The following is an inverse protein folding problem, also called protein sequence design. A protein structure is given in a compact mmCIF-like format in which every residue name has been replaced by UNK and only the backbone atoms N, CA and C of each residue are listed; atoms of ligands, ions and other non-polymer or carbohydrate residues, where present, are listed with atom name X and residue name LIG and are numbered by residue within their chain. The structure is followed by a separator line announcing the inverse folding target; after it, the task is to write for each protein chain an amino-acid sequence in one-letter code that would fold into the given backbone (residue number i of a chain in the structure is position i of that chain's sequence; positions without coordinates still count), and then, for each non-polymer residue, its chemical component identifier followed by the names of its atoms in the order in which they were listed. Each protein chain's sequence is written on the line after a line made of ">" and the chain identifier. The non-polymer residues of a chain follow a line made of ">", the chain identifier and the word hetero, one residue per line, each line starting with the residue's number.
data_IF_078455119069
#
_entry.id   IF_078455119069
#
_cell.length_a   1.000
_cell.length_b   1.000
_cell.length_c   1.000
_cell.angle_alpha   90.00
_cell.angle_beta   90.00
_cell.angle_gamma   90.00
#
_symmetry.space_group_name_H-M   'P 1'
#
loop_
_entity.id
_entity.type
_entity.pdbx_description
1 polymer ?
#
# COMPACT_ATOMS: atom_id res chain seq x y z
N UNK A 1 221.80 59.95 -104.74
CA UNK A 1 220.20 59.23 -104.54
C UNK A 1 220.37 58.75 -103.63
N UNK A 2 219.70 59.23 -102.29
CA UNK A 2 220.08 58.79 -101.03
C UNK A 2 218.87 57.58 -100.65
N UNK A 3 218.87 56.26 -100.43
CA UNK A 3 218.02 55.13 -100.09
C UNK A 3 217.33 55.55 -98.75
N UNK A 4 217.97 56.46 -98.04
CA UNK A 4 217.64 56.98 -96.55
C UNK A 4 215.59 57.71 -96.90
N UNK A 5 215.89 58.44 -97.63
CA UNK A 5 214.63 58.83 -98.27
C UNK A 5 213.34 57.49 -98.52
N UNK A 6 213.81 56.58 -99.25
CA UNK A 6 212.69 55.70 -99.66
C UNK A 6 212.03 54.91 -97.81
N UNK A 7 212.63 54.71 -97.24
CA UNK A 7 212.42 53.88 -95.91
C UNK A 7 211.71 54.99 -95.24
N UNK A 8 212.20 56.11 -95.27
CA UNK A 8 211.20 57.60 -94.52
C UNK A 8 209.73 56.77 -94.75
N UNK A 9 209.57 56.70 -96.08
CA UNK A 9 208.07 56.90 -96.98
C UNK A 9 207.01 55.60 -97.00
N UNK A 10 208.30 54.65 -96.70
CA UNK A 10 207.22 53.35 -96.27
C UNK A 10 206.87 53.03 -94.83
N UNK A 11 208.13 53.11 -94.04
CA UNK A 11 207.77 53.69 -92.86
C UNK A 11 206.61 54.60 -91.91
N UNK A 12 206.24 55.66 -93.10
CA UNK A 12 204.88 56.41 -92.90
C UNK A 12 203.59 55.92 -93.36
N UNK A 13 203.85 55.31 -94.40
CA UNK A 13 202.53 54.64 -94.80
C UNK A 13 202.31 53.76 -94.05
N UNK A 14 203.00 52.62 -93.69
CA UNK A 14 202.58 51.20 -92.66
C UNK A 14 202.15 52.47 -91.26
N UNK A 15 202.77 53.27 -91.16
CA UNK A 15 201.86 54.00 -89.64
C UNK A 15 200.87 54.25 -89.81
N UNK A 16 200.47 55.40 -91.05
CA UNK A 16 199.48 55.63 -90.91
C UNK A 16 198.16 54.69 -91.49
N UNK A 17 198.65 53.76 -92.36
CA UNK A 17 197.69 52.44 -92.64
C UNK A 17 197.15 51.64 -90.90
N UNK A 18 198.01 51.64 -90.37
CA UNK A 18 198.13 50.88 -88.60
C UNK A 18 196.95 51.64 -88.05
N UNK A 19 197.71 53.53 -88.22
CA UNK A 19 196.61 54.01 -87.03
C UNK A 19 195.44 54.60 -88.07
N UNK A 20 195.07 54.68 -89.95
CA UNK A 20 193.75 53.94 -90.14
C UNK A 20 192.56 53.09 -89.93
N UNK A 21 193.19 51.74 -89.30
CA UNK A 21 193.03 50.15 -89.07
C UNK A 21 192.66 50.60 -87.62
N UNK A 22 193.65 51.26 -87.02
CA UNK A 22 193.57 51.58 -85.28
C UNK A 22 191.95 52.26 -85.20
N UNK A 23 191.80 53.59 -85.73
CA UNK A 23 190.72 54.76 -85.85
C UNK A 23 189.64 54.06 -86.51
N UNK A 24 189.62 53.29 -87.27
CA UNK A 24 188.19 51.97 -87.97
C UNK A 24 187.83 51.48 -87.15
N UNK A 25 188.94 50.42 -86.26
CA UNK A 25 188.67 49.39 -85.12
C UNK A 25 187.95 50.62 -83.84
N UNK A 26 188.32 51.22 -83.82
CA UNK A 26 187.65 52.03 -82.76
C UNK A 26 186.25 52.67 -83.62
N UNK A 27 186.17 53.28 -84.50
CA UNK A 27 184.79 53.35 -85.24
C UNK A 27 183.84 52.27 -84.88
N UNK A 28 184.60 51.44 -85.27
CA UNK A 28 183.64 49.89 -85.33
C UNK A 28 183.65 49.77 -83.86
N UNK A 29 183.86 49.01 -83.07
CA UNK A 29 183.59 49.31 -81.78
C UNK A 29 182.72 49.98 -81.28
N UNK A 30 182.90 51.29 -81.44
CA UNK A 30 181.81 52.17 -80.66
C UNK A 30 179.87 51.94 -81.88
N UNK A 31 180.53 51.80 -83.29
CA UNK A 31 178.84 51.23 -83.84
C UNK A 31 178.40 49.65 -83.31
N UNK A 32 179.01 48.83 -83.19
CA UNK A 32 179.33 47.82 -82.58
C UNK A 32 178.41 48.21 -80.59
N UNK A 33 178.83 48.76 -79.93
CA UNK A 33 178.56 49.34 -78.84
C UNK A 33 177.13 49.97 -78.55
N UNK A 34 177.11 50.79 -79.84
CA UNK A 34 175.81 51.84 -80.26
C UNK A 34 174.53 50.47 -80.91
N UNK A 35 174.98 49.51 -81.27
CA UNK A 35 173.97 48.28 -81.98
C UNK A 35 173.38 47.27 -80.84
N UNK A 36 174.89 47.05 -80.23
CA UNK A 36 174.55 46.42 -79.03
C UNK A 36 173.38 46.75 -77.89
N UNK A 37 173.48 48.53 -77.73
CA UNK A 37 172.72 49.11 -76.45
C UNK A 37 170.98 49.61 -77.35
N UNK A 38 171.23 49.36 -78.44
CA UNK A 38 170.11 49.35 -79.35
C UNK A 38 169.38 48.02 -78.95
N UNK A 39 169.64 47.09 -79.41
CA UNK A 39 169.45 45.56 -79.21
C UNK A 39 168.93 45.79 -77.33
N UNK A 40 169.67 45.81 -77.04
CA UNK A 40 168.90 45.73 -75.48
C UNK A 40 167.97 46.47 -74.86
N UNK A 41 167.70 47.95 -75.69
CA UNK A 41 166.97 49.02 -75.56
C UNK A 41 165.43 48.55 -76.48
N UNK A 42 165.88 47.73 -77.49
CA UNK A 42 164.47 46.99 -78.46
C UNK A 42 164.57 45.76 -77.48
N UNK A 43 164.75 45.14 -77.15
CA UNK A 43 164.68 43.68 -75.64
C UNK A 43 164.23 44.11 -74.54
N UNK A 44 164.51 45.32 -74.41
CA UNK A 44 163.85 45.98 -73.25
C UNK A 44 162.32 46.25 -73.60
N UNK A 45 162.41 47.10 -74.30
CA UNK A 45 160.66 47.39 -75.08
C UNK A 45 160.30 46.34 -75.22
N UNK A 46 160.37 45.46 -75.64
CA UNK A 46 159.59 43.96 -75.92
C UNK A 46 158.97 43.39 -74.92
N UNK A 47 160.07 42.88 -73.81
CA UNK A 47 159.89 42.87 -72.16
C UNK A 47 158.75 43.36 -71.75
N UNK A 48 158.94 44.96 -71.73
CA UNK A 48 157.74 45.86 -71.70
C UNK A 48 156.39 45.18 -71.99
N UNK A 49 156.30 45.32 -73.60
CA UNK A 49 155.41 44.95 -74.20
C UNK A 49 154.89 44.02 -73.50
N UNK A 50 155.47 42.59 -73.62
CA UNK A 50 155.06 41.35 -73.22
C UNK A 50 154.29 41.35 -71.86
N UNK A 51 155.26 42.10 -71.19
CA UNK A 51 154.83 42.61 -69.70
C UNK A 51 153.26 43.33 -69.49
N UNK A 52 152.98 44.48 -70.32
CA UNK A 52 151.79 45.02 -70.71
C UNK A 52 150.57 43.64 -71.65
N UNK A 53 151.07 43.18 -72.37
CA UNK A 53 150.06 42.07 -72.80
C UNK A 53 150.06 41.00 -72.12
N UNK A 54 150.75 40.48 -71.23
CA UNK A 54 150.53 39.52 -69.91
C UNK A 54 149.35 40.38 -68.84
N UNK A 55 150.04 41.53 -68.53
CA UNK A 55 148.57 42.49 -67.85
C UNK A 55 147.28 42.69 -68.21
N UNK A 56 147.16 42.70 -69.38
CA UNK A 56 146.13 42.79 -70.23
C UNK A 56 145.44 41.41 -70.44
N UNK A 57 146.00 40.50 -70.73
CA UNK A 57 146.00 39.25 -70.69
C UNK A 57 144.40 38.73 -69.47
N UNK A 58 145.85 39.07 -68.25
CA UNK A 58 145.01 38.69 -66.83
C UNK A 58 143.80 39.45 -66.48
N UNK A 59 144.21 40.76 -66.60
CA UNK A 59 143.06 41.93 -67.12
C UNK A 59 141.33 41.02 -67.66
N UNK A 60 141.49 40.49 -69.17
CA UNK A 60 140.65 40.02 -69.87
C UNK A 60 140.41 38.75 -69.08
N UNK A 61 141.05 37.66 -68.64
CA UNK A 61 140.66 36.60 -67.76
C UNK A 61 139.94 36.89 -66.80
N UNK A 62 140.35 38.25 -66.06
CA UNK A 62 139.71 38.56 -64.62
C UNK A 62 138.06 38.98 -65.22
N UNK A 63 137.67 39.84 -66.00
CA UNK A 63 137.15 40.49 -66.47
C UNK A 63 135.80 39.31 -67.47
N UNK A 64 136.35 38.44 -67.66
CA UNK A 64 135.31 37.16 -68.31
C UNK A 64 135.07 35.84 -67.10
N UNK A 65 135.89 35.98 -65.90
CA UNK A 65 135.32 35.51 -64.83
C UNK A 65 134.29 36.42 -64.15
N UNK A 66 134.43 37.84 -63.88
CA UNK A 66 133.28 38.31 -63.66
C UNK A 66 132.19 38.46 -64.32
N UNK A 67 132.26 38.49 -65.32
CA UNK A 67 131.21 38.39 -66.89
C UNK A 67 130.53 36.28 -66.18
N UNK A 68 130.99 35.97 -66.42
CA UNK A 68 130.82 34.80 -65.86
C UNK A 68 129.69 34.16 -64.81
N UNK A 69 130.28 35.00 -63.41
CA UNK A 69 129.97 35.31 -62.36
C UNK A 69 128.30 35.79 -62.63
N UNK A 70 127.87 36.87 -63.09
CA UNK A 70 127.42 37.97 -63.59
C UNK A 70 125.87 36.88 -64.30
N UNK A 71 126.63 36.59 -65.51
CA UNK A 71 125.95 35.76 -66.16
C UNK A 71 124.99 34.61 -65.48
N UNK A 72 125.94 33.92 -64.40
CA UNK A 72 125.18 32.73 -63.74
C UNK A 72 124.19 33.20 -62.82
N UNK A 73 124.46 34.64 -62.62
CA UNK A 73 123.04 35.19 -61.76
C UNK A 73 122.38 35.74 -61.99
N UNK A 74 122.23 36.09 -63.79
CA UNK A 74 121.35 36.31 -64.34
C UNK A 74 120.09 35.14 -64.44
N UNK A 75 121.11 34.40 -65.00
CA UNK A 75 120.26 32.78 -64.99
C UNK A 75 119.28 32.47 -64.19
N UNK A 76 120.07 32.09 -62.47
CA UNK A 76 119.56 32.01 -61.49
C UNK A 76 118.09 32.97 -61.25
N UNK A 77 118.43 34.26 -61.28
CA UNK A 77 117.42 35.20 -61.36
C UNK A 77 116.18 34.95 -62.21
N UNK A 78 116.54 34.91 -63.42
CA UNK A 78 115.46 34.50 -64.41
C UNK A 78 114.71 33.02 -63.94
N UNK A 79 115.59 32.04 -63.26
CA UNK A 79 114.67 30.79 -63.06
C UNK A 79 113.88 31.03 -62.18
N UNK A 80 114.36 31.90 -60.84
CA UNK A 80 113.78 32.37 -59.72
C UNK A 80 112.35 33.31 -60.00
N UNK A 81 112.29 34.35 -61.23
CA UNK A 81 111.21 34.96 -61.67
C UNK A 81 110.49 33.79 -62.65
N UNK A 82 110.99 32.74 -63.20
CA UNK A 82 110.06 31.70 -63.79
C UNK A 82 109.17 31.31 -62.65
N UNK A 83 109.75 30.66 -62.01
CA UNK A 83 109.06 30.11 -60.75
C UNK A 83 108.53 30.81 -60.02
N UNK A 84 108.46 31.97 -59.78
CA UNK A 84 107.44 32.98 -58.70
C UNK A 84 106.21 32.99 -59.70
N UNK A 85 106.55 33.02 -61.45
CA UNK A 85 105.82 33.90 -62.07
C UNK A 85 104.40 32.28 -62.02
N UNK A 86 105.33 31.45 -62.03
CA UNK A 86 104.31 29.66 -62.06
C UNK A 86 103.37 29.90 -60.87
N UNK A 87 104.12 30.12 -59.68
CA UNK A 87 103.60 30.47 -58.19
C UNK A 87 102.27 31.31 -58.12
N UNK A 88 102.79 32.57 -58.75
CA UNK A 88 101.39 33.73 -59.15
C UNK A 88 100.33 33.13 -59.69
N UNK A 89 100.54 32.62 -61.23
CA UNK A 89 99.72 31.84 -61.87
C UNK A 89 98.80 30.92 -61.16
N UNK A 90 99.28 29.92 -60.77
CA UNK A 90 98.71 28.85 -59.35
C UNK A 90 97.86 29.96 -58.39
N UNK A 91 97.98 30.76 -58.30
CA UNK A 91 97.35 31.37 -56.62
C UNK A 91 96.39 31.96 -57.21
N UNK A 92 96.32 33.10 -58.32
CA UNK A 92 95.67 33.30 -59.27
C UNK A 92 94.22 32.27 -59.69
N UNK A 93 94.72 31.35 -60.25
CA UNK A 93 93.88 30.29 -60.16
C UNK A 93 92.76 29.66 -59.08
N UNK A 94 93.67 29.91 -58.01
CA UNK A 94 93.38 29.15 -56.40
C UNK A 94 92.34 30.13 -55.95
N UNK A 95 92.99 31.31 -56.19
CA UNK A 95 91.80 32.93 -56.24
C UNK A 95 90.54 32.84 -56.79
N UNK A 96 91.01 32.52 -57.90
CA UNK A 96 89.53 32.14 -59.07
C UNK A 96 88.53 31.05 -58.63
N UNK A 97 89.14 29.84 -57.81
CA UNK A 97 88.38 29.27 -57.54
C UNK A 97 87.15 29.50 -56.52
N UNK A 98 88.19 30.21 -55.60
CA UNK A 98 87.75 30.04 -53.93
C UNK A 98 86.47 31.44 -54.15
N UNK A 99 86.74 32.33 -55.12
CA UNK A 99 86.02 32.91 -55.44
C UNK A 99 84.96 32.93 -56.39
N UNK A 100 84.48 31.53 -57.01
CA UNK A 100 83.33 31.04 -57.54
C UNK A 100 82.82 30.03 -56.32
N UNK A 101 83.44 29.20 -55.67
CA UNK A 101 82.91 28.94 -54.45
C UNK A 101 82.15 29.92 -53.19
N UNK A 102 82.61 30.84 -53.33
CA UNK A 102 82.01 32.32 -52.56
C UNK A 102 80.82 32.06 -52.98
N UNK A 103 80.51 32.48 -54.38
CA UNK A 103 79.64 33.06 -54.95
C UNK A 103 78.34 32.01 -54.79
N UNK A 104 78.50 30.63 -54.81
CA UNK A 104 77.57 29.53 -54.84
C UNK A 104 77.29 29.52 -53.85
N UNK A 105 77.90 29.73 -52.62
CA UNK A 105 78.09 29.78 -50.81
C UNK A 105 76.92 30.71 -50.79
N UNK A 106 76.86 32.37 -51.12
CA UNK A 106 76.03 33.16 -51.25
C UNK A 106 74.68 32.60 -52.06
N UNK A 107 74.62 31.92 -53.13
CA UNK A 107 73.35 31.49 -54.05
C UNK A 107 72.98 30.99 -53.21
N UNK A 108 73.53 30.02 -52.41
CA UNK A 108 72.67 29.08 -51.44
C UNK A 108 72.33 29.24 -49.94
N UNK A 109 72.97 30.80 -49.69
CA UNK A 109 72.50 31.47 -48.76
C UNK A 109 71.36 32.30 -49.09
N UNK A 110 70.95 32.92 -50.27
CA UNK A 110 70.13 33.36 -50.51
C UNK A 110 68.94 32.50 -50.98
N UNK A 111 69.00 31.07 -51.28
CA UNK A 111 67.92 30.24 -51.40
C UNK A 111 67.52 29.48 -49.75
N UNK A 112 68.56 29.51 -49.04
CA UNK A 112 68.13 29.12 -47.25
C UNK A 112 67.24 30.31 -46.85
N UNK A 113 67.73 31.72 -47.42
CA UNK A 113 66.62 32.65 -46.64
C UNK A 113 65.47 33.11 -47.77
N UNK A 114 65.29 32.57 -48.84
CA UNK A 114 63.72 32.35 -49.51
C UNK A 114 63.16 31.51 -48.88
N UNK A 115 63.59 30.15 -48.07
CA UNK A 115 62.75 28.78 -48.10
C UNK A 115 62.55 29.20 -46.69
N UNK A 116 63.41 30.08 -45.48
CA UNK A 116 62.83 30.39 -44.37
C UNK A 116 61.70 31.31 -44.52
N UNK A 117 61.36 32.21 -45.59
CA UNK A 117 60.71 33.12 -45.39
C UNK A 117 59.30 33.13 -45.52
N UNK A 118 59.48 31.56 -46.68
CA UNK A 118 58.25 30.47 -47.41
C UNK A 118 57.89 29.72 -45.81
N UNK A 119 58.83 29.64 -45.01
CA UNK A 119 58.42 29.12 -43.66
C UNK A 119 57.74 29.53 -42.42
N UNK A 120 58.15 31.22 -42.62
CA UNK A 120 57.56 31.74 -42.02
C UNK A 120 56.34 32.12 -42.13
N UNK A 121 56.10 32.21 -43.60
CA UNK A 121 54.83 32.85 -44.04
C UNK A 121 53.65 31.31 -43.65
N UNK A 122 53.76 30.35 -43.97
CA UNK A 122 52.72 29.16 -43.32
C UNK A 122 53.02 29.11 -42.20
N UNK A 123 54.14 29.36 -41.37
CA UNK A 123 53.79 29.20 -39.55
C UNK A 123 52.86 30.60 -39.28
N UNK A 124 52.81 31.67 -40.27
CA UNK A 124 51.55 32.67 -39.97
C UNK A 124 50.46 32.27 -40.20
N UNK A 125 50.44 31.57 -41.41
CA UNK A 125 48.97 31.35 -41.24
C UNK A 125 48.33 29.94 -40.68
N UNK A 126 49.22 29.02 -40.41
CA UNK A 126 48.98 28.26 -39.26
C UNK A 126 48.43 28.70 -37.68
N UNK A 127 49.35 29.80 -37.69
CA UNK A 127 48.80 30.85 -36.13
C UNK A 127 48.01 31.35 -36.41
N UNK A 128 47.24 32.32 -37.44
CA UNK A 128 45.88 32.64 -38.28
C UNK A 128 44.79 31.45 -37.92
N UNK A 129 45.02 30.20 -38.43
CA UNK A 129 44.21 29.19 -38.44
C UNK A 129 43.75 28.95 -37.07
N UNK A 130 44.68 28.51 -36.11
CA UNK A 130 44.46 28.31 -34.82
C UNK A 130 44.17 29.60 -34.12
N UNK A 131 44.65 30.73 -34.15
CA UNK A 131 43.35 31.75 -33.52
C UNK A 131 42.09 31.35 -34.09
N UNK A 132 41.61 31.44 -34.94
CA UNK A 132 39.97 30.45 -35.46
C UNK A 132 39.81 29.70 -35.01
N UNK A 133 40.60 28.91 -35.07
CA UNK A 133 39.76 27.47 -34.12
C UNK A 133 39.68 27.93 -32.69
N UNK A 134 40.54 28.43 -32.12
CA UNK A 134 40.52 28.18 -30.93
C UNK A 134 39.57 29.76 -30.60
N UNK A 135 38.33 30.54 -31.75
CA UNK A 135 37.49 31.63 -31.28
C UNK A 135 36.52 30.71 -31.57
N UNK A 136 36.14 29.51 -32.43
CA UNK A 136 35.11 28.56 -32.50
C UNK A 136 35.01 28.02 -31.51
N UNK A 137 36.10 27.66 -30.93
CA UNK A 137 36.29 26.33 -29.99
C UNK A 137 34.98 27.31 -28.68
N UNK A 138 35.42 28.68 -28.52
CA UNK A 138 35.61 29.93 -27.36
C UNK A 138 34.05 29.30 -27.19
N UNK A 139 33.48 30.32 -28.40
CA UNK A 139 31.93 30.52 -28.87
C UNK A 139 31.14 28.93 -29.01
N UNK A 140 31.37 27.76 -29.47
CA UNK A 140 30.66 26.70 -28.91
C UNK A 140 30.96 25.89 -27.02
N UNK A 141 31.88 26.61 -26.45
CA UNK A 141 32.22 26.69 -24.96
C UNK A 141 30.59 27.18 -24.58
N UNK A 142 30.84 28.83 -25.22
CA UNK A 142 29.47 29.71 -24.72
C UNK A 142 28.31 29.07 -25.00
N UNK A 143 28.10 28.64 -26.22
CA UNK A 143 26.76 27.45 -26.79
C UNK A 143 26.66 26.93 -25.40
N UNK A 144 27.61 25.88 -24.84
CA UNK A 144 27.43 24.75 -24.07
C UNK A 144 26.75 25.01 -22.83
N UNK A 145 27.51 26.36 -21.74
CA UNK A 145 27.04 26.15 -20.81
C UNK A 145 25.79 27.16 -21.03
N UNK A 146 25.27 27.82 -22.31
CA UNK A 146 24.00 28.28 -21.94
C UNK A 146 22.89 26.98 -21.96
N UNK A 147 23.32 26.08 -22.75
CA UNK A 147 22.81 24.60 -23.07
C UNK A 147 22.23 23.99 -21.48
N UNK A 148 24.28 24.49 -21.11
CA UNK A 148 23.94 23.67 -19.47
C UNK A 148 22.96 24.49 -18.48
N UNK A 149 22.83 25.91 -18.13
CA UNK A 149 22.21 26.72 -17.77
C UNK A 149 20.75 26.65 -17.90
N UNK A 150 20.24 26.45 -19.18
CA UNK A 150 18.94 25.90 -19.90
C UNK A 150 18.40 24.47 -19.34
N UNK A 151 19.40 23.40 -19.19
CA UNK A 151 19.01 22.38 -18.56
C UNK A 151 19.03 22.29 -17.56
N UNK A 152 19.27 23.37 -16.41
CA UNK A 152 19.24 23.62 -14.91
C UNK A 152 18.08 24.00 -14.93
N UNK A 153 17.12 24.96 -15.53
CA UNK A 153 15.90 25.50 -16.09
C UNK A 153 14.98 24.46 -15.97
N UNK A 154 15.18 23.66 -16.93
CA UNK A 154 14.32 22.63 -17.01
C UNK A 154 14.29 21.52 -16.23
N UNK A 155 15.33 20.79 -15.08
CA UNK A 155 15.12 20.20 -14.19
C UNK A 155 14.84 21.03 -12.89
N UNK A 156 14.65 22.14 -12.43
CA UNK A 156 13.58 23.04 -11.95
C UNK A 156 12.25 22.82 -12.13
N UNK A 157 12.26 23.12 -13.54
CA UNK A 157 10.37 22.94 -14.24
C UNK A 157 10.02 21.75 -13.86
N UNK A 158 10.67 21.03 -14.11
CA UNK A 158 10.45 18.80 -13.39
C UNK A 158 10.16 19.01 -12.30
N UNK A 159 10.70 19.97 -11.56
CA UNK A 159 11.13 19.36 -10.06
C UNK A 159 9.59 19.89 -9.74
N UNK A 160 8.93 21.07 -10.01
CA UNK A 160 8.15 22.39 -9.53
C UNK A 160 6.66 21.79 -10.49
N UNK A 161 7.05 20.98 -11.52
CA UNK A 161 5.71 20.13 -11.91
C UNK A 161 5.44 19.16 -11.16
N UNK A 162 6.59 17.82 -10.73
CA UNK A 162 6.60 16.96 -9.97
C UNK A 162 6.08 17.28 -9.03
N UNK A 163 6.14 18.26 -7.91
CA UNK A 163 5.51 19.04 -7.00
C UNK A 163 4.02 19.19 -7.00
N UNK A 164 3.88 19.70 -7.90
CA UNK A 164 2.29 20.04 -8.48
C UNK A 164 1.66 18.70 -8.25
N UNK A 165 1.88 17.67 -9.17
CA UNK A 165 1.67 16.12 -9.74
C UNK A 165 1.45 15.38 -8.01
N UNK A 166 2.61 15.62 -7.25
CA UNK A 166 1.99 15.31 -5.68
C UNK A 166 1.06 15.85 -4.97
N UNK A 167 0.48 17.29 -5.36
CA UNK A 167 0.15 18.08 -4.47
C UNK A 167 -1.35 17.93 -4.93
N UNK A 168 -1.53 17.49 -6.54
CA UNK A 168 -2.92 17.25 -7.36
C UNK A 168 -3.47 15.78 -6.68
N UNK A 169 -2.20 14.55 -6.31
CA UNK A 169 -2.73 13.43 -5.83
C UNK A 169 -3.71 13.72 -5.03
N UNK A 170 -2.46 14.69 -3.57
CA UNK A 170 -2.97 14.68 -2.38
C UNK A 170 -4.83 15.37 -2.24
N UNK A 171 -4.85 16.44 -3.49
CA UNK A 171 -6.10 16.67 -3.92
C UNK A 171 -7.45 15.92 -3.83
N UNK A 172 -7.17 14.79 -5.04
CA UNK A 172 -7.78 13.96 -5.84
C UNK A 172 -8.13 12.43 -4.58
N UNK A 173 -7.27 12.25 -3.36
CA UNK A 173 -7.64 11.61 -2.54
C UNK A 173 -8.73 12.25 -1.48
N UNK A 174 -8.13 13.69 -0.90
CA UNK A 174 -9.44 14.23 -0.40
C UNK A 174 -10.78 14.09 -0.81
N UNK A 175 -10.37 14.71 -2.95
CA UNK A 175 -11.69 14.70 -2.81
C UNK A 175 -12.71 13.05 -3.19
N UNK A 176 -12.42 11.69 -3.11
CA UNK A 176 -12.38 10.90 -2.82
C UNK A 176 -12.96 10.47 -1.52
N UNK A 177 -11.97 10.89 -0.55
CA UNK A 177 -12.86 11.13 0.77
C UNK A 177 -13.88 11.59 0.97
N UNK A 178 -13.86 12.67 0.45
CA UNK A 178 -15.54 13.66 0.21
C UNK A 178 -16.58 12.82 -0.34
N UNK A 179 -15.99 12.50 -1.30
CA UNK A 179 -17.26 11.38 -2.38
C UNK A 179 -17.50 10.40 -1.24
N UNK A 180 -16.88 9.58 -0.60
CA UNK A 180 -17.45 8.46 0.36
C UNK A 180 -17.92 8.94 1.47
N UNK A 181 -17.73 10.14 1.76
CA UNK A 181 -18.48 10.84 2.83
C UNK A 181 -19.94 11.10 2.39
N UNK A 182 -20.03 11.86 1.58
CA UNK A 182 -21.40 11.94 0.36
C UNK A 182 -22.00 10.74 0.67
N UNK A 183 -21.44 9.82 -0.44
CA UNK A 183 -22.32 8.41 -0.35
C UNK A 183 -22.33 7.99 1.18
N UNK A 184 -21.69 7.99 2.39
CA UNK A 184 -22.29 7.35 3.37
C UNK A 184 -23.48 8.80 4.09
N UNK A 185 -23.28 10.00 3.93
CA UNK A 185 -24.38 10.57 4.07
C UNK A 185 -25.90 10.27 3.07
N UNK A 186 -25.72 9.75 1.95
CA UNK A 186 -26.94 9.42 1.15
C UNK A 186 -27.65 8.21 1.50
N UNK A 187 -26.68 7.34 1.85
CA UNK A 187 -27.12 6.08 2.66
C UNK A 187 -28.00 6.55 3.98
N UNK A 188 -27.09 7.12 4.91
CA UNK A 188 -27.79 8.13 6.35
C UNK A 188 -29.23 8.31 5.87
N UNK A 189 -29.61 9.15 4.97
CA UNK A 189 -30.85 9.91 4.57
C UNK A 189 -31.29 9.12 3.80
N UNK A 190 -31.23 7.40 3.45
CA UNK A 190 -32.25 6.54 2.77
C UNK A 190 -32.40 5.95 3.52
N UNK A 191 -31.42 5.31 4.89
CA UNK A 191 -32.32 5.08 6.00
C UNK A 191 -32.97 5.86 6.74
N UNK A 192 -32.76 7.12 7.06
CA UNK A 192 -33.76 7.90 8.06
C UNK A 192 -35.07 7.99 7.14
N UNK A 193 -35.19 7.85 5.96
CA UNK A 193 -36.40 8.08 5.32
C UNK A 193 -36.85 6.36 4.99
N UNK A 194 -36.00 5.87 5.16
CA UNK A 194 -36.75 4.28 5.25
C UNK A 194 -37.38 4.41 6.64
N UNK A 195 -36.61 4.40 7.71
CA UNK A 195 -37.30 4.45 9.03
C UNK A 195 -38.36 5.43 9.18
N UNK A 196 -38.54 6.57 8.76
CA UNK A 196 -39.23 7.65 8.57
C UNK A 196 -40.78 6.95 8.02
N UNK A 197 -40.75 6.11 6.82
CA UNK A 197 -41.61 5.89 5.95
C UNK A 197 -42.11 4.40 7.14
N UNK A 198 -41.04 3.86 7.71
CA UNK A 198 -41.76 2.60 8.70
C UNK A 198 -42.69 3.35 9.52
N UNK A 199 -42.38 4.53 10.17
CA UNK A 199 -42.82 5.12 11.30
C UNK A 199 -44.44 5.92 10.84
N UNK A 200 -44.12 6.02 9.12
CA UNK A 200 -45.28 6.83 8.68
C UNK A 200 -46.37 5.69 8.77
N UNK A 201 -45.82 4.34 8.21
CA UNK A 201 -46.60 3.47 8.18
C UNK A 201 -47.22 2.54 9.43
N UNK A 202 -46.48 2.77 10.49
CA UNK A 202 -46.90 2.53 11.89
C UNK A 202 -47.83 3.40 12.46
N UNK A 203 -47.68 4.99 12.39
CA UNK A 203 -48.43 5.76 12.76
C UNK A 203 -49.79 5.30 11.88
N UNK A 204 -49.52 5.16 10.44
CA UNK A 204 -50.95 5.08 9.82
C UNK A 204 -51.56 3.98 10.11
N UNK A 205 -50.66 2.63 10.77
CA UNK A 205 -51.77 1.43 11.10
C UNK A 205 -51.98 1.39 12.55
N UNK A 206 -51.59 2.59 13.71
CA UNK A 206 -52.10 2.54 14.11
C UNK A 206 -53.10 3.44 14.26
N UNK A 207 -53.12 4.72 13.31
CA UNK A 207 -54.55 5.47 12.92
C UNK A 207 -55.90 4.53 12.79
N UNK A 208 -55.33 3.57 11.82
CA UNK A 208 -56.27 2.83 11.31
C UNK A 208 -57.07 1.72 12.43
N UNK A 209 -55.91 1.35 13.24
CA UNK A 209 -56.02 0.81 14.24
C UNK A 209 -57.20 1.56 15.63
N UNK A 210 -56.66 2.59 15.95
CA UNK A 210 -56.86 3.81 16.56
C UNK A 210 -58.67 3.92 15.91
N UNK A 211 -59.08 4.09 14.68
CA UNK A 211 -60.23 4.60 13.64
C UNK A 211 -61.12 3.12 13.71
N UNK A 212 -60.74 1.89 14.07
CA UNK A 212 -61.11 0.89 13.76
C UNK A 212 -61.74 0.54 15.62
N UNK A 213 -61.19 0.93 16.54
CA UNK A 213 -61.39 0.99 17.86
C UNK A 213 -62.33 2.08 18.22
N UNK A 214 -62.67 3.19 17.22
CA UNK A 214 -63.37 4.18 16.92
C UNK A 214 -64.65 3.62 16.51
N UNK A 215 -64.65 3.13 15.49
CA UNK A 215 -65.93 2.25 14.41
C UNK A 215 -66.33 0.94 15.56
N UNK A 216 -64.96 0.32 16.86
CA UNK A 216 -66.01 -0.78 17.26
C UNK A 216 -66.27 0.04 18.70
N UNK A 217 -66.06 1.26 19.00
CA UNK A 217 -66.46 2.64 19.89
C UNK A 217 -68.31 3.04 19.39
N UNK A 218 -68.17 3.26 18.36
CA UNK A 218 -69.43 3.46 17.86
C UNK A 218 -70.52 2.55 17.64
N UNK A 219 -70.37 1.37 17.27
CA UNK A 219 -70.73 0.12 16.98
C UNK A 219 -71.30 -0.23 18.65
N UNK A 220 -70.17 -0.08 19.92
CA UNK A 220 -70.65 -0.07 20.80
C UNK A 220 -71.75 0.95 21.50
N UNK A 221 -71.42 1.81 21.33
CA UNK A 221 -72.40 3.15 20.97
C UNK A 221 -73.52 3.38 20.41
N UNK A 222 -73.95 2.28 19.49
CA UNK A 222 -74.99 1.99 18.68
C UNK A 222 -75.67 0.75 19.64
N UNK A 223 -74.66 -0.22 19.86
CA UNK A 223 -74.93 -1.54 20.58
C UNK A 223 -75.61 -0.56 22.03
N UNK A 224 -74.78 0.55 22.63
CA UNK A 224 -75.31 0.30 24.14
C UNK A 224 -76.66 1.65 24.02
N UNK A 225 -77.05 2.07 22.53
CA UNK A 225 -77.62 3.24 22.26
C UNK A 225 -79.18 2.59 22.49
N UNK A 226 -79.08 1.26 21.56
CA UNK A 226 -80.40 -0.05 21.55
C UNK A 226 -80.26 -0.68 22.36
N UNK A 227 -79.29 -1.09 23.52
CA UNK A 227 -79.30 -1.56 24.54
C UNK A 227 -79.75 -0.75 25.52
N UNK A 228 -79.76 0.82 25.67
CA UNK A 228 -80.38 1.88 26.07
C UNK A 228 -81.80 2.32 25.97
N UNK A 229 -82.21 2.09 24.80
CA UNK A 229 -83.57 2.04 24.43
C UNK A 229 -84.36 0.58 25.05
N UNK A 230 -83.54 -0.45 24.61
CA UNK A 230 -84.20 -1.94 25.50
C UNK A 230 -84.33 -1.75 26.85
N UNK A 231 -83.22 -1.13 27.48
CA UNK A 231 -83.24 -0.86 29.11
C UNK A 231 -84.55 0.03 29.43
N UNK A 232 -84.78 1.07 28.87
CA UNK A 232 -85.62 1.83 29.06
C UNK A 232 -87.36 1.41 28.62
N UNK A 233 -86.98 0.38 27.82
CA UNK A 233 -88.59 -0.67 27.61
C UNK A 233 -88.72 -1.52 28.88
N UNK A 234 -87.40 -2.22 28.95
CA UNK A 234 -87.24 -3.02 30.57
C UNK A 234 -87.47 -2.31 31.57
N UNK A 235 -87.20 -1.17 31.84
CA UNK A 235 -87.43 -0.19 33.02
C UNK A 235 -88.76 0.55 33.34
N UNK A 236 -89.30 0.17 32.53
CA UNK A 236 -91.09 0.66 31.87
C UNK A 236 -91.50 -0.75 33.02
N UNK A 237 -91.70 -1.67 32.33
CA UNK A 237 -91.67 -2.53 32.43
C UNK A 237 -91.23 -3.85 34.26
N UNK A 238 -90.42 -2.74 34.31
CA UNK A 238 -89.70 -3.34 35.85
C UNK A 238 -89.96 -2.16 36.62
N UNK A 239 -90.54 -1.11 36.76
CA UNK A 239 -91.76 -0.03 37.32
C UNK A 239 -92.82 -0.66 37.71
N UNK A 240 -93.44 -1.07 36.54
CA UNK A 240 -94.78 -1.63 36.83
C UNK A 240 -94.65 -2.91 37.12
N UNK A 241 -93.64 -3.85 37.14
CA UNK A 241 -93.15 -5.31 38.06
C UNK A 241 -92.87 -4.81 39.53
N UNK A 242 -92.23 -3.79 40.05
CA UNK A 242 -91.90 -3.45 41.16
C UNK A 242 -93.16 -2.82 41.94
N UNK A 243 -94.10 -2.17 41.03
CA UNK A 243 -95.04 -1.44 42.12
C UNK A 243 -96.11 -2.59 41.93
N UNK A 244 -96.11 -3.81 41.35
CA UNK A 244 -96.99 -4.95 41.48
C UNK A 244 -95.49 -5.89 43.08
N UNK A 245 -94.70 -5.45 43.09
CA UNK A 245 -93.45 -6.05 43.82
C UNK A 245 -93.86 -5.91 45.27
N UNK A 246 -94.28 -4.33 45.31
CA UNK A 246 -94.27 -3.96 46.94
C UNK A 246 -95.59 -4.08 46.97
N UNK A 247 -96.57 -4.80 46.63
CA UNK A 247 -98.19 -5.10 46.84
C UNK A 247 -97.40 -6.46 47.67
N UNK A 248 -97.07 -7.56 46.28
CA UNK A 248 -96.98 -8.65 46.91
C UNK A 248 -96.24 -8.86 48.03
N UNK A 249 -94.96 -7.71 48.50
CA UNK A 249 -94.19 -8.29 49.77
C UNK A 249 -94.71 -7.41 51.00
N UNK A 250 -95.97 -6.83 50.58
CA UNK A 250 -96.69 -6.73 52.19
C UNK A 250 -97.61 -7.89 52.18
N UNK A 251 -97.89 -8.59 51.24
CA UNK A 251 -98.53 -9.94 51.75
C UNK A 251 -97.61 -10.91 52.02
N UNK A 252 -96.13 -10.60 51.62
CA UNK A 252 -95.60 -11.75 52.31
C UNK A 252 -94.89 -11.33 53.87
N UNK A 253 -94.85 -10.31 54.44
CA UNK A 253 -94.59 -9.59 55.73
C UNK A 253 -95.69 -10.05 56.57
N UNK A 254 -97.14 -10.47 56.08
CA UNK A 254 -98.15 -11.01 56.83
C UNK A 254 -98.23 -12.19 56.48
N UNK A 255 -97.52 -12.91 56.17
CA UNK A 255 -97.35 -14.71 55.82
C UNK A 255 -95.87 -14.87 56.64
N UNK A 256 -95.12 -14.23 56.99
CA UNK A 256 -93.74 -14.81 58.09
C UNK A 256 -94.33 -14.22 59.40
N UNK A 257 -95.12 -13.43 59.86
CA UNK A 257 -95.99 -13.16 61.51
C UNK A 257 -96.46 -14.63 61.55
N UNK A 258 -97.60 -14.73 60.16
CA UNK A 258 -98.25 -16.35 60.27
C UNK A 258 -97.79 -17.61 60.62
N UNK A 259 -95.88 -17.24 59.87
CA UNK A 259 -95.37 -18.92 59.95
C UNK A 259 -94.46 -18.80 61.16
N UNK A 260 -94.14 -17.99 61.98
CA UNK A 260 -93.65 -17.66 63.43
C UNK A 260 -94.81 -18.26 64.56
N UNK A 261 -95.94 -17.62 64.05
CA UNK A 261 -97.55 -18.49 64.80
C UNK A 261 -97.94 -19.44 64.38
N UNK A 262 -97.25 -20.10 63.35
CA UNK A 262 -97.55 -21.61 62.70
C UNK A 262 -96.74 -22.34 63.55
N UNK A 263 -95.39 -22.25 63.88
CA UNK A 263 -94.31 -22.63 64.53
C UNK A 263 -94.70 -22.72 65.89
N UNK A 264 -94.91 -21.46 66.70
CA UNK A 264 -95.28 -21.37 68.11
C UNK A 264 -96.75 -22.17 67.98
N UNK A 265 -97.27 -22.44 67.13
CA UNK A 265 -98.58 -23.25 67.30
C UNK A 265 -98.36 -25.09 66.76
N UNK A 266 -97.62 -24.75 65.91
CA UNK A 266 -96.94 -26.30 65.76
C UNK A 266 -95.96 -27.17 66.59
N UNK A 267 -95.43 -26.04 67.68
CA UNK A 267 -95.08 -26.24 68.66
C UNK A 267 -96.04 -26.41 70.27
N UNK A 268 -97.12 -25.82 70.46
CA UNK A 268 -98.00 -26.01 71.20
C UNK A 268 -99.05 -26.99 70.68
N UNK A 269 -98.80 -27.60 69.21
CA UNK A 269 -99.71 -28.71 68.63
C UNK A 269 -98.54 -29.70 69.02
N UNK A 270 -97.45 -29.97 68.93
CA UNK A 270 -96.77 -31.15 69.31
C UNK A 270 -96.47 -30.88 70.76
N UNK A 271 -96.80 -30.01 71.62
CA UNK A 271 -96.81 -30.09 73.23
C UNK A 271 -97.95 -30.46 73.49
N UNK A 272 -99.47 -29.90 72.60
CA UNK A 272 -100.36 -30.54 72.58
C UNK A 272 -101.02 -31.68 71.47
N UNK A 273 -100.18 -32.35 70.92
CA UNK A 273 -100.08 -33.38 70.52
C UNK A 273 -99.22 -34.82 71.48
N UNK A 274 -98.51 -34.56 71.74
CA UNK A 274 -97.46 -35.08 73.06
C UNK A 274 -99.23 -35.12 74.51
N UNK A 275 -99.56 -34.06 74.58
CA UNK A 275 -100.97 -34.16 75.44
C UNK A 275 -101.56 -34.98 75.21
N UNK A 276 -102.25 -34.85 73.92
CA UNK A 276 -102.93 -35.68 73.24
C UNK A 276 -102.34 -37.42 73.05
N UNK A 277 -101.36 -37.29 73.32
CA UNK A 277 -100.84 -38.90 72.77
C UNK A 277 -100.61 -39.16 74.38
N UNK A 278 -100.14 -38.38 75.19
CA UNK A 278 -100.46 -38.43 76.98
C UNK A 278 -101.95 -38.84 77.19
N UNK A 279 -103.07 -38.33 76.46
CA UNK A 279 -104.34 -38.33 77.06
C UNK A 279 -105.00 -39.73 75.80
N UNK A 280 -104.02 -39.72 74.53
CA UNK A 280 -104.82 -41.12 73.59
C UNK A 280 -103.90 -42.03 74.33
N UNK A 281 -102.55 -42.18 75.53
CA UNK A 281 -102.17 -42.89 76.53
C UNK A 281 -103.36 -42.95 76.90
N UNK A 282 -103.79 -41.97 77.78
CA UNK A 282 -104.95 -42.71 78.74
C UNK A 282 -106.53 -43.16 78.14
N UNK A 283 -106.47 -42.64 76.75
CA UNK A 283 -107.69 -43.27 75.52
C UNK A 283 -107.31 -44.10 74.87
N UNK A 284 -106.13 -44.72 74.96
CA UNK A 284 -105.80 -46.18 74.23
C UNK A 284 -105.91 -46.79 75.50
N UNK A 285 -105.29 -46.49 76.71
CA UNK A 285 -105.68 -47.46 78.04
C UNK A 285 -106.92 -47.83 78.09
N UNK A 286 -108.17 -46.98 77.84
CA UNK A 286 -109.73 -47.09 77.80
C UNK A 286 -110.09 -47.78 76.77
N UNK A 287 -109.94 -47.36 75.44
CA UNK A 287 -109.87 -48.06 74.41
C UNK A 287 -109.76 -49.66 73.39
N UNK A 288 -108.14 -49.88 74.17
CA UNK A 288 -107.90 -51.09 73.87
C UNK A 288 -107.98 -51.72 75.11
N UNK A 289 -109.02 -51.43 76.29
CA UNK A 289 -109.25 -52.22 77.38
C UNK A 289 -110.78 -52.46 77.15
N UNK A 290 -111.12 -51.66 76.03
CA UNK A 290 -112.54 -52.17 75.53
C UNK A 290 -112.92 -53.27 73.95
N UNK A 291 -111.54 -52.71 73.25
CA UNK A 291 -111.63 -54.09 71.98
C UNK A 291 -110.94 -55.30 72.51
N UNK A 292 -110.44 -55.51 73.82
CA UNK A 292 -109.88 -56.59 74.91
C UNK A 292 -111.53 -57.27 75.31
N UNK A 293 -112.62 -56.91 75.20
CA UNK A 293 -113.55 -56.70 75.93
C UNK A 293 -114.63 -57.52 75.21
N UNK A 294 -114.63 -57.27 73.32
CA UNK A 294 -115.43 -57.66 73.09
C UNK A 294 -115.20 -59.10 72.11
N UNK A 295 -114.15 -59.19 72.67
CA UNK A 295 -113.84 -61.13 71.79
C UNK A 295 -113.31 -61.93 72.91
N UNK A 296 -113.66 -61.51 74.43
CA UNK A 296 -114.01 -62.84 75.01
C UNK A 296 -115.21 -62.69 76.76
N UNK A 297 -115.87 -62.20 76.11
CA UNK A 297 -116.93 -62.44 77.26
C UNK A 297 -118.20 -62.68 76.57
N UNK A 298 -119.09 -63.92 76.17
CA UNK A 298 -120.17 -64.24 75.82
C UNK A 298 -120.03 -65.83 76.40
N UNK A 299 -119.59 -66.29 77.66
CA UNK A 299 -119.76 -67.55 77.83
C UNK A 299 -121.05 -67.84 78.07
N UNK A 300 -121.60 -69.07 76.75
CA UNK A 300 -122.98 -69.60 76.45
C UNK A 300 -123.59 -70.24 77.60
N UNK A 301 -122.89 -70.14 79.54
CA UNK A 301 -123.38 -70.42 80.05
C UNK A 301 -124.47 -69.33 80.90
N UNK A 302 -124.29 -67.89 80.48
CA UNK A 302 -125.10 -66.55 80.89
C UNK A 302 -126.61 -66.91 80.02
N UNK A 303 -126.98 -67.80 79.09
CA UNK A 303 -128.45 -67.82 79.12
C UNK A 303 -128.86 -69.28 79.66
N UNK A 304 -129.79 -69.32 80.54
CA UNK A 304 -130.78 -70.14 81.71
C UNK A 304 -130.89 -71.36 81.16
N UNK A 305 -130.31 -72.21 81.58
CA UNK A 305 -130.54 -73.72 81.36
C UNK A 305 -129.37 -74.24 80.28
N UNK A 306 -128.34 -73.44 80.01
CA UNK A 306 -127.17 -73.83 79.29
C UNK A 306 -126.06 -73.99 80.38
N UNK A 307 -126.26 -75.04 81.29
CA UNK A 307 -124.87 -75.63 82.30
C UNK A 307 -123.37 -75.51 81.29
N UNK A 308 -122.55 -75.38 81.95
CA UNK A 308 -121.03 -75.85 81.69
C UNK A 308 -120.76 -77.09 80.75
N UNK A 309 -121.66 -77.77 80.85
CA UNK A 309 -121.22 -79.13 79.68
C UNK A 309 -121.98 -78.82 78.28
N UNK A 310 -123.19 -78.07 78.69
CA UNK A 310 -124.05 -77.63 77.52
C UNK A 310 -123.08 -76.98 76.72
N UNK A 311 -122.79 -75.70 76.97
CA UNK A 311 -121.56 -74.62 76.44
C UNK A 311 -120.29 -75.23 75.71
N UNK A 312 -119.53 -76.17 76.77
CA UNK A 312 -118.58 -77.26 76.44
C UNK A 312 -119.32 -77.99 74.81
N UNK A 313 -119.65 -78.43 75.28
CA UNK A 313 -120.41 -78.98 73.59
C UNK A 313 -120.91 -78.13 72.39
N UNK A 314 -121.51 -77.46 72.21
CA UNK A 314 -121.57 -76.37 71.80
C UNK A 314 -120.19 -75.59 70.96
N UNK A 315 -119.59 -75.19 72.36
CA UNK A 315 -117.91 -74.83 71.31
C UNK A 315 -117.08 -75.99 71.01
N UNK A 316 -117.41 -76.91 71.07
CA UNK A 316 -116.63 -78.09 70.41
C UNK A 316 -117.27 -78.55 69.24
N UNK A 317 -118.68 -78.35 69.12
CA UNK A 317 -119.21 -77.92 67.22
C UNK A 317 -119.05 -77.16 67.07
N UNK A 318 -118.10 -75.78 67.35
CA UNK A 318 -117.88 -74.61 66.62
C UNK A 318 -119.03 -73.45 66.48
N UNK A 319 -119.89 -73.52 67.56
CA UNK A 319 -120.81 -72.33 68.12
C UNK A 319 -119.76 -71.74 69.59
N UNK A 320 -119.14 -70.94 69.57
CA UNK A 320 -118.37 -70.45 70.81
C UNK A 320 -118.84 -68.92 71.27
N UNK A 321 -119.13 -68.69 70.69
CA UNK A 321 -120.08 -67.14 71.16
C UNK A 321 -121.44 -67.03 71.06
N UNK A 322 -122.35 -65.81 71.64
CA UNK A 322 -123.47 -65.55 71.69
C UNK A 322 -123.93 -65.43 70.38
N UNK A 323 -123.51 -64.58 70.21
CA UNK A 323 -123.60 -64.05 68.76
C UNK A 323 -123.61 -64.97 67.72
N UNK A 324 -122.83 -66.05 67.83
CA UNK A 324 -122.86 -67.36 66.93
C UNK A 324 -124.64 -68.46 67.12
N UNK A 325 -124.76 -68.29 68.46
CA UNK A 325 -125.83 -69.09 68.99
C UNK A 325 -126.98 -68.47 68.48
N UNK A 326 -127.22 -67.38 68.76
CA UNK A 326 -128.15 -66.40 68.41
C UNK A 326 -128.65 -66.14 67.00
N UNK A 327 -127.59 -66.58 66.18
CA UNK A 327 -127.50 -66.68 64.70
C UNK A 327 -127.93 -68.61 64.23
N UNK A 328 -127.95 -69.47 65.37
CA UNK A 328 -127.56 -70.92 65.35
C UNK A 328 -129.51 -71.39 64.68
N UNK A 329 -129.62 -72.31 64.10
CA UNK A 329 -130.93 -72.30 64.15
C UNK A 329 -131.06 -73.56 65.26
N UNK A 330 -132.26 -73.73 65.61
CA UNK A 330 -133.08 -74.67 66.80
C UNK A 330 -132.05 -76.46 66.06
N UNK A 331 -132.24 -76.24 65.50
CA UNK A 331 -132.26 -77.85 64.56
C UNK A 331 -129.91 -77.85 64.55
N UNK A 332 -129.46 -76.68 64.69
CA UNK A 332 -128.22 -76.89 64.53
C UNK A 332 -127.46 -76.84 65.93
N UNK A 333 -128.39 -76.59 66.61
CA UNK A 333 -127.84 -76.42 68.08
C UNK A 333 -128.41 -78.16 68.77
N UNK A 334 -129.19 -78.39 68.19
CA UNK A 334 -129.50 -79.95 69.23
C UNK A 334 -128.60 -80.79 68.08
N UNK A 335 -128.22 -80.74 66.89
CA UNK A 335 -127.44 -81.26 66.52
C UNK A 335 -125.84 -81.54 66.88
N UNK A 336 -125.02 -79.86 67.22
CA UNK A 336 -124.46 -79.94 68.09
C UNK A 336 -124.20 -80.73 69.63
N UNK A 337 -125.48 -80.80 70.33
CA UNK A 337 -125.49 -81.12 71.39
C UNK A 337 -125.13 -82.33 71.51
N UNK A 338 -126.07 -83.71 70.46
CA UNK A 338 -126.61 -84.57 70.21
C UNK A 338 -127.79 -84.71 70.89
N UNK A 339 -129.13 -84.09 71.05
CA UNK A 339 -130.30 -84.35 71.89
C UNK A 339 -131.11 -84.77 70.62
N UNK A 340 -131.97 -85.90 71.33
CA UNK A 340 -132.83 -86.14 70.93
C UNK A 340 -134.27 -85.12 71.12
N UNK A 341 -135.16 -86.05 69.84
CA UNK A 341 -136.30 -84.53 70.00
C UNK A 341 -137.13 -83.80 70.92
N UNK A 342 -137.46 -85.12 72.09
CA UNK A 342 -138.31 -85.05 73.09
C UNK A 342 -137.50 -83.93 74.29
N UNK A 343 -136.16 -83.98 74.14
CA UNK A 343 -135.15 -83.65 75.22
C UNK A 343 -135.01 -82.28 75.32
N UNK A 344 -135.15 -81.20 73.98
CA UNK A 344 -134.87 -80.26 73.34
C UNK A 344 -135.65 -78.80 73.62
N UNK A 345 -136.81 -79.17 74.70
CA UNK A 345 -138.03 -78.07 75.34
C UNK A 345 -137.59 -77.24 75.26
N UNK A 346 -136.05 -76.59 75.29
CA UNK A 346 -135.22 -75.23 75.52
C UNK A 346 -134.58 -74.81 75.00
N UNK A 347 -134.26 -75.38 73.69
CA UNK A 347 -132.98 -74.80 72.60
C UNK A 347 -133.46 -73.49 72.21
N UNK A 348 -134.90 -73.06 71.55
CA UNK A 348 -135.39 -72.53 71.05
C UNK A 348 -135.19 -70.95 72.31
N UNK A 349 -135.64 -71.20 73.29
CA UNK A 349 -135.29 -70.17 74.19
C UNK A 349 -133.76 -69.54 74.41
N UNK A 350 -132.85 -70.36 74.25
CA UNK A 350 -131.70 -70.04 74.26
C UNK A 350 -131.22 -69.35 73.33
N UNK A 351 -131.79 -69.76 72.00
CA UNK A 351 -131.41 -68.81 70.70
C UNK A 351 -132.35 -67.21 71.28
N UNK A 352 -133.44 -67.45 71.82
CA UNK A 352 -133.68 -66.26 72.21
C UNK A 352 -133.21 -65.36 72.77
N UNK A 353 -132.54 -66.06 74.03
CA UNK A 353 -132.18 -65.16 75.34
C UNK A 353 -130.64 -64.95 74.49
N UNK A 354 -130.17 -65.70 73.98
CA UNK A 354 -128.85 -65.23 73.05
C UNK A 354 -128.68 -63.65 72.24
N UNK A 355 -130.10 -63.89 71.65
CA UNK A 355 -130.25 -62.65 70.89
C UNK A 355 -130.53 -61.20 71.67
N UNK A 356 -131.57 -61.27 72.50
CA UNK A 356 -131.63 -60.56 73.45
C UNK A 356 -130.93 -59.67 74.02
N UNK A 357 -129.62 -60.87 74.67
CA UNK A 357 -128.05 -60.53 74.86
C UNK A 357 -127.66 -59.28 74.07
N UNK A 358 -127.26 -60.02 72.80
CA UNK A 358 -126.24 -59.54 71.93
C UNK A 358 -127.00 -58.17 71.72
N UNK A 359 -128.32 -57.95 71.42
CA UNK A 359 -129.28 -56.88 71.00
C UNK A 359 -129.02 -55.85 72.12
N UNK A 360 -128.99 -56.05 73.66
CA UNK A 360 -128.61 -55.68 74.48
C UNK A 360 -127.36 -55.23 74.70
N UNK A 361 -126.18 -55.79 74.49
CA UNK A 361 -125.04 -54.99 74.58
C UNK A 361 -124.46 -54.14 72.98
N UNK A 362 -125.53 -54.30 71.70
CA UNK A 362 -125.42 -53.35 70.74
C UNK A 362 -126.22 -51.87 71.63
N UNK A 363 -127.17 -51.76 71.96
CA UNK A 363 -127.89 -50.86 72.73
C UNK A 363 -127.03 -50.07 73.50
N UNK A 364 -125.80 -50.47 74.03
CA UNK A 364 -125.38 -49.58 75.18
C UNK A 364 -123.82 -49.16 74.64
N UNK A 365 -123.64 -49.13 73.19
CA UNK A 365 -122.46 -49.00 73.21
C UNK A 365 -123.37 -47.18 71.77
#
# INVERSE_FOLDING_TARGET
>A
MNTITILSLTVGAVAGALLVLWADGRYWGKRLQTAVSQREHLAAQLRKLEKQMGRQQQQIQQQGREIGIKTRRVEQLMTECMQVSGELQTAVADLKVTRENLLRVNDYADELQKTNDEWMDKYRSAEEALAIERAQLKEVMGELTAVQTENGHMRQTVLTVASKMKAFGELQEKARHQEDQITRLREEKLAATTALRHAESQVRSGVEAAQQQRQTLDVLRQQHKEQGEALTAVRKQSDEQQEKLLGLRQQVQDGEEVKRRLTAVNQELAAAKAEVETLQGQLRDHTHMQQAILQDNGSLTLINGIGPRYAQRLKDSGITSLTQLANASANDVRTALNMQEWQGRNIQSWIDEAKDLVASFVQKI
#
